data_IF_417332299970
#
_entry.id   IF_417332299970
#
_cell.length_a   1.000
_cell.length_b   1.000
_cell.length_c   1.000
_cell.angle_alpha   90.00
_cell.angle_beta   90.00
_cell.angle_gamma   90.00
#
_symmetry.space_group_name_H-M   'P 1'
#
loop_
_entity.id
_entity.type
_entity.pdbx_description
1 polymer ?
#
# COMPACT_ATOMS: atom_id res chain seq x y z
N UNK A 1 -24.41 38.90 -48.18
CA UNK A 1 -23.29 38.22 -48.33
C UNK A 1 -23.66 37.01 -47.30
N UNK A 2 -23.69 35.66 -47.98
CA UNK A 2 -24.58 34.37 -47.29
C UNK A 2 -23.33 33.91 -46.78
N UNK A 3 -23.53 33.70 -45.12
CA UNK A 3 -22.57 33.03 -44.25
C UNK A 3 -22.59 31.65 -44.71
N UNK A 4 -21.89 30.55 -45.52
CA UNK A 4 -21.81 29.42 -45.70
C UNK A 4 -21.96 28.54 -44.25
N UNK A 5 -22.86 28.04 -43.69
CA UNK A 5 -23.07 27.05 -42.49
C UNK A 5 -23.27 26.29 -42.47
N UNK A 6 -22.11 25.27 -43.16
CA UNK A 6 -21.21 24.14 -43.01
C UNK A 6 -21.21 23.44 -41.81
N UNK A 7 -22.26 22.73 -41.02
CA UNK A 7 -22.29 21.90 -39.70
C UNK A 7 -20.84 21.02 -39.99
N UNK A 8 -19.45 21.20 -38.92
CA UNK A 8 -18.31 20.38 -38.75
C UNK A 8 -19.09 19.34 -37.77
N UNK A 9 -19.01 18.33 -38.13
CA UNK A 9 -19.46 16.97 -36.75
C UNK A 9 -18.34 16.37 -36.17
N UNK A 10 -17.91 16.37 -35.08
CA UNK A 10 -16.38 15.86 -34.80
C UNK A 10 -17.26 14.59 -34.10
N UNK A 11 -16.93 13.21 -34.96
CA UNK A 11 -16.99 12.15 -33.73
C UNK A 11 -15.31 11.44 -32.87
N UNK A 12 -15.61 11.67 -31.75
CA UNK A 12 -14.28 11.14 -30.85
C UNK A 12 -15.21 10.13 -30.70
N UNK A 13 -14.49 9.23 -30.69
CA UNK A 13 -14.45 7.55 -30.77
C UNK A 13 -13.25 7.41 -29.74
N UNK A 14 -13.75 7.32 -28.48
CA UNK A 14 -12.88 6.56 -27.15
C UNK A 14 -12.39 5.20 -27.62
N UNK A 15 -11.29 4.87 -28.17
CA UNK A 15 -11.22 3.36 -28.36
C UNK A 15 -11.16 2.75 -26.94
N UNK A 16 -12.38 1.99 -26.82
CA UNK A 16 -12.45 1.02 -25.56
C UNK A 16 -11.45 1.18 -24.24
N UNK A 17 -11.38 1.99 -23.57
CA UNK A 17 -10.26 1.98 -22.83
C UNK A 17 -10.82 0.68 -21.99
N UNK A 18 -10.68 -0.40 -22.51
CA UNK A 18 -10.40 -1.23 -21.11
C UNK A 18 -10.42 -1.25 -19.89
N UNK A 19 -11.55 -1.22 -19.10
CA UNK A 19 -11.25 -0.30 -17.91
C UNK A 19 -9.95 -1.76 -17.06
N UNK A 20 -8.56 -0.79 -16.69
CA UNK A 20 -7.79 -1.38 -16.23
C UNK A 20 -8.20 -1.45 -14.66
N UNK A 21 -8.99 -2.88 -15.07
CA UNK A 21 -9.48 -3.50 -13.39
C UNK A 21 -8.31 -3.89 -12.60
N UNK A 22 -7.72 -2.73 -11.88
CA UNK A 22 -6.76 -2.62 -11.14
C UNK A 22 -7.44 -3.70 -10.11
N UNK A 23 -7.93 -4.77 -9.61
CA UNK A 23 -7.94 -5.39 -8.37
C UNK A 23 -7.39 -5.12 -7.27
N UNK A 24 -7.67 -4.18 -6.59
CA UNK A 24 -7.06 -4.36 -5.32
C UNK A 24 -7.34 -6.07 -4.47
N UNK A 25 -5.75 -6.29 -4.24
CA UNK A 25 -6.18 -7.54 -2.85
C UNK A 25 -6.01 -7.09 -1.68
N UNK A 26 -6.50 -7.52 -0.74
CA UNK A 26 -6.09 -7.44 0.56
C UNK A 26 -4.83 -8.40 0.54
N UNK A 27 -3.84 -8.10 1.83
CA UNK A 27 -2.51 -8.74 1.97
C UNK A 27 -2.98 -9.75 3.16
N UNK A 28 -3.15 -10.89 3.09
CA UNK A 28 -4.12 -11.49 4.39
C UNK A 28 -3.11 -11.26 5.47
N UNK A 29 -1.56 -11.40 5.78
CA UNK A 29 -1.16 -11.52 6.79
C UNK A 29 -1.04 -10.07 7.43
N UNK A 30 -1.88 -9.23 7.24
CA UNK A 30 -2.06 -7.96 7.76
C UNK A 30 -3.31 -8.06 8.88
N UNK A 31 -4.46 -9.00 8.49
CA UNK A 31 -5.28 -9.85 9.60
C UNK A 31 -4.75 -10.36 10.43
N UNK A 32 -4.08 -10.97 10.23
CA UNK A 32 -2.81 -11.63 11.35
C UNK A 32 -2.17 -10.87 12.60
N UNK A 33 -2.27 -9.47 12.36
CA UNK A 33 -1.49 -8.38 13.18
C UNK A 33 -2.84 -8.02 14.22
N UNK A 34 -2.93 -8.56 15.76
CA UNK A 34 -3.41 -7.76 16.94
C UNK A 34 -3.52 -6.56 16.45
N UNK A 35 -2.20 -5.35 16.71
CA UNK A 35 -2.84 -4.37 16.65
C UNK A 35 -3.88 -3.62 14.94
N UNK A 36 -3.55 -4.05 13.66
CA UNK A 36 -4.76 -3.76 12.84
C UNK A 36 -5.74 -4.12 12.51
N UNK A 37 -6.01 -5.37 13.59
CA UNK A 37 -7.22 -6.05 13.57
C UNK A 37 -8.23 -4.84 14.44
N UNK A 38 -7.39 -4.38 16.36
CA UNK A 38 -8.04 -3.58 16.64
C UNK A 38 -7.97 -2.29 16.11
N UNK A 39 -7.65 -1.59 15.06
CA UNK A 39 -7.50 -0.51 14.57
C UNK A 39 -8.90 -0.61 13.95
N UNK A 40 -8.94 -1.59 12.77
CA UNK A 40 -10.03 -1.89 12.03
C UNK A 40 -11.20 -1.72 13.40
N UNK A 41 -11.53 -2.82 13.71
CA UNK A 41 -12.14 -2.67 14.65
C UNK A 41 -13.19 -1.18 15.42
N UNK A 42 -11.74 -0.53 16.20
CA UNK A 42 -11.89 0.87 16.85
C UNK A 42 -12.94 1.47 15.34
N UNK A 43 -12.02 1.89 14.14
CA UNK A 43 -12.85 2.46 13.16
C UNK A 43 -14.48 2.09 13.14
N UNK A 44 -14.63 0.70 12.67
CA UNK A 44 -16.07 0.24 12.43
C UNK A 44 -16.33 0.75 13.20
N UNK A 45 -16.41 0.61 15.00
CA UNK A 45 -17.43 1.12 15.82
C UNK A 45 -18.05 2.74 15.64
N UNK A 46 -16.41 3.02 15.49
CA UNK A 46 -16.27 4.95 15.44
C UNK A 46 -17.48 5.19 14.22
N UNK A 47 -17.40 4.54 12.95
CA UNK A 47 -18.05 4.74 11.79
C UNK A 47 -19.84 4.81 12.22
N UNK A 48 -20.16 3.88 12.72
CA UNK A 48 -21.41 3.40 12.88
C UNK A 48 -21.93 4.21 13.75
N UNK A 49 -21.10 4.73 15.41
CA UNK A 49 -21.45 5.70 15.67
C UNK A 49 -22.15 7.15 14.98
N UNK A 50 -20.72 7.43 14.70
CA UNK A 50 -21.21 9.04 13.66
C UNK A 50 -21.63 8.75 12.54
N UNK A 51 -22.05 7.58 11.74
CA UNK A 51 -22.87 7.39 10.73
C UNK A 51 -24.69 6.45 11.10
N UNK A 52 -25.33 7.19 11.70
CA UNK A 52 -26.84 6.16 12.20
C UNK A 52 -27.74 6.21 11.24
N UNK A 53 -28.03 5.28 10.61
CA UNK A 53 -28.63 4.87 9.95
C UNK A 53 -30.12 5.19 9.43
N UNK A 54 -30.50 6.32 10.47
CA UNK A 54 -31.91 6.90 10.26
C UNK A 54 -31.95 8.35 8.99
N UNK A 55 -30.23 8.52 8.80
CA UNK A 55 -30.05 9.41 8.09
C UNK A 55 -29.44 9.31 6.83
N UNK A 56 -29.15 8.21 6.87
CA UNK A 56 -28.58 7.78 5.41
C UNK A 56 -28.89 6.11 4.88
N UNK A 57 -29.18 6.15 3.40
CA UNK A 57 -28.91 4.40 2.64
C UNK A 57 -28.48 3.41 3.30
N UNK A 58 -29.25 2.30 3.85
CA UNK A 58 -28.14 1.10 3.90
C UNK A 58 -27.34 0.95 2.96
N UNK A 59 -27.41 0.73 1.97
CA UNK A 59 -26.39 1.36 0.56
C UNK A 59 -25.40 1.66 0.62
N UNK A 60 -25.71 3.21 0.95
CA UNK A 60 -24.53 4.26 0.78
C UNK A 60 -23.80 3.76 2.51
N UNK A 61 -23.99 3.74 3.89
CA UNK A 61 -23.51 3.43 4.43
C UNK A 61 -22.33 2.12 4.02
N UNK A 62 -22.91 1.44 3.69
CA UNK A 62 -22.49 -0.23 3.40
C UNK A 62 -21.21 0.01 2.44
N UNK A 63 -21.42 1.20 1.72
CA UNK A 63 -20.16 1.26 0.39
C UNK A 63 -19.28 1.95 1.31
N UNK A 64 -19.76 2.85 2.07
CA UNK A 64 -18.90 3.79 2.76
C UNK A 64 -17.73 3.29 4.02
N UNK A 65 -18.86 2.76 4.46
CA UNK A 65 -17.73 1.68 5.81
C UNK A 65 -16.69 0.94 4.80
N UNK A 66 -17.25 -0.05 3.94
CA UNK A 66 -16.05 -0.58 3.06
C UNK A 66 -15.16 0.06 2.62
N UNK A 67 -14.80 1.44 1.96
CA UNK A 67 -14.25 2.68 1.60
C UNK A 67 -12.95 2.85 2.92
N UNK A 68 -13.78 2.97 4.27
CA UNK A 68 -12.91 3.40 5.21
C UNK A 68 -12.18 1.87 5.53
N UNK A 69 -12.79 1.08 5.58
CA UNK A 69 -11.71 0.12 6.28
C UNK A 69 -10.67 -0.51 5.43
N UNK A 70 -10.92 -0.06 3.86
CA UNK A 70 -9.77 -0.45 2.96
C UNK A 70 -9.08 0.90 3.14
N UNK A 71 -9.43 1.93 3.49
CA UNK A 71 -7.90 3.34 3.82
C UNK A 71 -7.00 2.72 4.79
N UNK A 72 -8.03 2.07 5.23
CA UNK A 72 -7.29 1.79 6.95
C UNK A 72 -6.01 0.52 6.59
N UNK A 73 -6.86 -0.35 5.92
CA UNK A 73 -5.98 -1.32 5.31
C UNK A 73 -4.14 -1.22 4.82
N UNK A 74 -4.73 -0.33 3.20
CA UNK A 74 -3.77 0.39 2.21
C UNK A 74 -2.55 0.94 3.39
N UNK A 75 -3.64 2.09 4.23
CA UNK A 75 -2.43 2.67 5.32
C UNK A 75 -1.24 1.90 5.81
N UNK A 76 -1.80 0.91 6.94
CA UNK A 76 -1.07 -0.37 7.57
C UNK A 76 -0.34 -1.07 6.40
N UNK A 77 -0.87 -1.12 5.19
CA UNK A 77 -0.01 -1.98 4.26
C UNK A 77 1.61 -1.47 3.98
N UNK A 78 0.94 -0.20 3.70
CA UNK A 78 2.20 0.91 3.42
C UNK A 78 2.82 0.90 4.34
N UNK A 79 2.65 1.54 5.87
CA UNK A 79 3.47 1.47 6.21
C UNK A 79 4.36 0.14 6.69
N UNK A 80 4.36 -0.75 6.83
CA UNK A 80 4.79 -2.08 7.01
C UNK A 80 5.72 -2.33 5.60
N UNK A 81 5.34 -1.93 4.81
CA UNK A 81 6.53 -2.13 3.50
C UNK A 81 7.03 -1.36 3.64
N UNK A 82 6.76 0.11 3.88
CA UNK A 82 8.59 1.13 4.21
C UNK A 82 9.10 0.72 5.59
N UNK A 83 8.49 0.16 6.47
CA UNK A 83 9.24 -0.07 7.78
C UNK A 83 10.39 -1.76 6.74
N UNK A 84 10.09 -2.28 6.49
CA UNK A 84 10.51 -3.68 6.14
C UNK A 84 11.49 -2.93 4.68
N UNK A 85 11.45 -2.18 4.26
CA UNK A 85 12.23 -1.46 3.52
C UNK A 85 13.39 -0.82 4.30
N UNK A 86 13.09 -0.56 4.73
CA UNK A 86 13.91 0.50 5.96
C UNK A 86 15.14 -0.60 6.39
N UNK A 87 14.55 -1.50 6.93
CA UNK A 87 15.40 -2.86 7.72
C UNK A 87 16.57 -3.69 6.71
N UNK A 88 15.90 -3.59 5.56
CA UNK A 88 16.59 -4.16 4.23
C UNK A 88 17.63 -3.10 4.03
N UNK A 89 17.29 -2.29 3.60
CA UNK A 89 18.43 -1.03 3.60
C UNK A 89 19.63 -1.06 4.36
N UNK A 90 19.20 -0.79 5.52
CA UNK A 90 20.14 -0.91 6.73
C UNK A 90 20.97 -2.03 7.21
N UNK A 91 20.50 -3.21 6.77
CA UNK A 91 20.87 -4.10 7.09
C UNK A 91 22.11 -4.50 5.32
N UNK A 92 21.57 -4.37 4.20
CA UNK A 92 22.60 -3.97 3.25
C UNK A 92 23.39 -3.33 3.54
N UNK A 93 23.44 -2.09 4.08
CA UNK A 93 24.53 -0.66 4.00
C UNK A 93 25.66 -1.66 5.12
N UNK A 94 24.77 -2.23 6.07
CA UNK A 94 25.59 -2.61 7.09
C UNK A 94 26.68 -4.06 6.52
N UNK A 95 26.41 -4.80 5.98
CA UNK A 95 26.58 -6.21 5.21
C UNK A 95 27.48 -5.36 3.92
N UNK A 96 27.88 -4.51 4.06
CA UNK A 96 28.31 -3.18 2.88
C UNK A 96 29.41 -2.99 3.23
N UNK A 97 29.60 -2.24 4.36
CA UNK A 97 30.59 -2.12 5.09
C UNK A 97 31.56 -2.77 6.21
N UNK A 98 30.84 -3.95 6.42
CA UNK A 98 31.76 -5.04 6.75
C UNK A 98 32.47 -5.94 5.93
N UNK A 99 31.87 -6.35 4.84
CA UNK A 99 32.53 -6.57 3.20
C UNK A 99 34.03 -5.51 3.11
N UNK A 100 33.57 -4.27 2.67
CA UNK A 100 34.67 -3.67 2.94
C UNK A 100 35.83 -3.76 3.95
N UNK A 101 35.44 -3.72 5.30
CA UNK A 101 36.45 -3.81 5.82
C UNK A 101 37.09 -4.96 6.05
N UNK A 102 36.48 -5.87 5.82
CA UNK A 102 37.02 -6.91 5.56
C UNK A 102 38.29 -7.22 4.54
N UNK A 103 37.46 -6.82 3.47
CA UNK A 103 38.59 -6.69 2.02
C UNK A 103 39.67 -6.12 2.54
N UNK A 104 39.78 -5.07 3.65
CA UNK A 104 40.98 -4.20 3.91
C UNK A 104 41.52 -4.77 4.69
N UNK A 105 41.26 -5.28 5.47
CA UNK A 105 41.81 -6.43 6.83
C UNK A 105 42.42 -7.37 6.39
N UNK A 106 41.59 -8.35 5.26
CA UNK A 106 41.85 -9.54 5.54
C UNK A 106 41.86 -10.48 6.68
N UNK A 107 41.12 -9.87 7.67
CA UNK A 107 40.73 -10.67 8.97
C UNK A 107 39.86 -11.55 8.89
N UNK A 108 40.55 -12.87 9.68
CA UNK A 108 39.23 -14.03 9.65
C UNK A 108 38.60 -13.92 10.54
N UNK A 109 38.86 -12.99 11.40
CA UNK A 109 37.68 -12.67 12.65
C UNK A 109 36.18 -12.23 12.14
N UNK A 110 36.71 -11.13 10.77
CA UNK A 110 35.37 -10.60 10.73
C UNK A 110 34.96 -11.22 9.87
N UNK A 111 35.35 -12.20 9.49
CA UNK A 111 34.45 -13.70 8.41
C UNK A 111 33.21 -14.05 9.12
N UNK A 112 33.41 -14.59 10.17
CA UNK A 112 32.57 -15.01 11.13
C UNK A 112 31.25 -14.04 11.78
N UNK A 113 31.68 -12.79 11.55
CA UNK A 113 30.71 -11.92 12.26
C UNK A 113 29.49 -11.80 10.90
N UNK A 114 30.47 -11.49 9.53
CA UNK A 114 29.93 -11.63 8.12
C UNK A 114 29.13 -13.02 8.00
N UNK A 115 29.55 -14.02 8.30
CA UNK A 115 28.92 -15.53 7.93
C UNK A 115 27.30 -15.51 9.12
N UNK A 116 27.66 -15.16 10.27
CA UNK A 116 26.29 -14.88 11.00
C UNK A 116 25.66 -13.48 10.52
N UNK A 117 25.40 -12.73 9.64
CA UNK A 117 25.38 -11.58 9.27
C UNK A 117 24.02 -12.05 8.21
N UNK A 118 24.65 -12.99 7.29
CA UNK A 118 24.05 -13.40 5.98
C UNK A 118 23.16 -14.77 6.40
N UNK A 119 23.10 -15.53 7.90
CA UNK A 119 22.01 -16.55 8.04
C UNK A 119 20.88 -15.73 8.86
N UNK A 120 20.60 -14.73 8.38
CA UNK A 120 18.98 -14.80 9.32
C UNK A 120 17.99 -14.30 7.96
#
# INVERSE_FOLDING_TARGET
MWSDHAPLTIQLTSPLCKPKTTSWRLHESLLSNPQVTRDVQQALTNYFAENPPQDTSPLLTWEAHKCVIRGILISHSSALKRAREHTIRELTAKIGTLTQAHKRTLDDALLGELTAAGKN
#
